data_IF_442837334069
#
_entry.id   IF_442837334069
#
_cell.length_a   1.000
_cell.length_b   1.000
_cell.length_c   1.000
_cell.angle_alpha   90.00
_cell.angle_beta   90.00
_cell.angle_gamma   90.00
#
_symmetry.space_group_name_H-M   'P 1'
#
loop_
_entity.id
_entity.type
_entity.pdbx_description
1 polymer ?
#
# COMPACT_ATOMS: atom_id res chain seq x y z
N UNK A 1 -34.19 29.01 -1.57
CA UNK A 1 -32.88 29.73 -2.08
C UNK A 1 -32.05 31.29 -1.77
N UNK A 2 -31.10 30.81 -1.57
CA UNK A 2 -29.93 30.88 -2.19
C UNK A 2 -29.07 30.11 -0.87
N UNK A 3 -28.81 28.97 -2.24
CA UNK A 3 -27.68 28.43 -1.88
C UNK A 3 -26.35 28.90 -1.95
N UNK A 4 -25.70 29.65 -1.14
CA UNK A 4 -24.26 30.33 -1.03
C UNK A 4 -23.33 29.97 -0.23
N UNK A 5 -23.75 29.32 0.73
CA UNK A 5 -23.01 29.13 2.53
C UNK A 5 -22.32 27.24 1.98
N UNK A 6 -22.69 26.62 1.32
CA UNK A 6 -22.35 25.34 1.34
C UNK A 6 -21.33 25.01 0.49
N UNK A 7 -20.67 25.88 0.19
CA UNK A 7 -19.65 25.93 -0.83
C UNK A 7 -17.95 26.59 -0.29
N UNK A 8 -17.66 26.84 0.77
CA UNK A 8 -16.96 27.79 1.48
C UNK A 8 -16.27 27.00 2.33
N UNK A 9 -16.89 25.74 2.62
CA UNK A 9 -16.31 25.06 3.96
C UNK A 9 -15.22 23.69 3.18
N UNK A 10 -15.50 23.51 2.07
CA UNK A 10 -14.37 22.35 1.59
C UNK A 10 -13.06 22.40 1.01
N UNK A 11 -12.45 23.83 1.21
CA UNK A 11 -11.25 24.33 0.78
C UNK A 11 -10.22 24.35 2.46
N UNK A 12 -10.21 24.06 3.08
CA UNK A 12 -9.23 24.04 3.86
C UNK A 12 -8.76 22.71 4.90
N UNK A 13 -9.19 21.28 4.18
CA UNK A 13 -8.61 20.30 4.28
C UNK A 13 -7.34 20.27 2.99
N UNK A 14 -6.26 20.86 3.34
CA UNK A 14 -4.96 20.33 2.86
C UNK A 14 -4.10 19.27 3.69
N UNK A 15 -4.37 18.94 5.20
CA UNK A 15 -3.78 18.09 5.21
C UNK A 15 -5.06 16.71 5.27
N UNK A 16 -4.37 15.67 4.56
CA UNK A 16 -5.04 13.92 4.85
C UNK A 16 -4.10 13.14 6.00
N UNK A 17 -5.81 12.72 6.91
CA UNK A 17 -4.87 11.63 7.91
C UNK A 17 -4.09 10.71 6.90
N UNK A 18 -2.81 10.35 7.58
CA UNK A 18 -1.61 9.58 7.31
C UNK A 18 -2.45 7.95 6.68
N UNK A 19 -3.21 7.51 7.64
CA UNK A 19 -3.99 6.25 7.30
C UNK A 19 -4.39 6.28 5.82
N UNK A 20 -5.68 7.67 5.49
CA UNK A 20 -5.98 8.19 4.09
C UNK A 20 -4.82 7.55 3.12
N UNK A 21 -4.31 8.18 3.10
CA UNK A 21 -2.72 8.50 2.46
C UNK A 21 -2.54 7.37 1.97
N UNK A 22 -1.96 6.18 3.49
CA UNK A 22 -1.50 4.80 2.97
C UNK A 22 -2.43 3.64 2.51
N UNK A 23 -3.55 4.15 3.22
CA UNK A 23 -4.15 3.41 1.96
C UNK A 23 -4.50 3.53 0.56
N UNK A 24 -4.63 4.75 0.28
CA UNK A 24 -4.49 5.23 -1.52
C UNK A 24 -2.95 4.70 -1.96
N UNK A 25 -1.98 4.67 -1.53
CA UNK A 25 -0.83 4.05 -1.62
C UNK A 25 -1.10 2.44 -1.83
N UNK A 26 -1.65 2.03 -1.29
CA UNK A 26 -2.12 0.45 -1.12
C UNK A 26 -2.91 -0.07 -2.44
N UNK A 27 -3.73 1.02 -2.68
CA UNK A 27 -4.68 1.01 -3.88
C UNK A 27 -4.13 1.05 -4.98
N UNK A 28 -2.88 2.24 -5.13
CA UNK A 28 -2.18 2.14 -5.99
C UNK A 28 -1.30 1.04 -6.25
N UNK A 29 -0.71 0.45 -5.64
CA UNK A 29 0.14 -0.36 -5.75
C UNK A 29 -0.58 -1.85 -5.83
N UNK A 30 -1.79 -2.16 -6.04
CA UNK A 30 -2.42 -2.93 -6.24
C UNK A 30 -3.37 -2.98 -7.67
N UNK A 31 -3.17 -1.71 -8.03
CA UNK A 31 -3.21 -1.44 -9.57
C UNK A 31 -2.38 -1.84 -10.41
N UNK A 32 -1.03 -1.45 -9.76
CA UNK A 32 -0.13 -1.57 -10.59
C UNK A 32 0.35 -3.00 -10.58
N UNK A 33 0.02 -3.93 -9.92
CA UNK A 33 0.35 -5.24 -9.42
C UNK A 33 -0.56 -6.08 -10.33
N UNK A 34 -1.95 -5.66 -10.18
CA UNK A 34 -2.54 -6.11 -11.32
C UNK A 34 -2.90 -5.90 -12.61
N UNK A 35 -2.12 -5.34 -13.27
CA UNK A 35 -1.73 -4.47 -14.71
C UNK A 35 -0.76 -5.41 -14.75
N UNK A 36 0.59 -5.42 -13.94
CA UNK A 36 2.22 -6.42 -14.30
C UNK A 36 1.92 -7.23 -13.04
N UNK A 37 2.05 -8.15 -12.59
CA UNK A 37 1.97 -9.25 -12.03
C UNK A 37 3.78 -9.68 -11.74
N UNK A 38 4.80 -9.44 -12.78
CA UNK A 38 6.08 -9.70 -12.68
C UNK A 38 6.48 -8.36 -11.38
N UNK A 39 6.09 -7.41 -11.27
CA UNK A 39 6.35 -6.43 -10.48
C UNK A 39 6.43 -7.21 -8.80
N UNK A 40 5.71 -8.31 -8.68
CA UNK A 40 5.87 -8.91 -7.00
C UNK A 40 7.38 -9.78 -6.74
N UNK A 41 7.99 -9.55 -8.16
CA UNK A 41 9.75 -10.14 -7.71
C UNK A 41 10.04 -8.91 -6.49
N UNK A 42 9.59 -7.33 -6.85
CA UNK A 42 10.15 -7.03 -6.02
C UNK A 42 10.15 -7.01 -4.11
N UNK A 43 8.82 -7.16 -3.92
CA UNK A 43 8.71 -7.35 -2.81
C UNK A 43 9.19 -8.50 -2.00
N UNK A 44 9.38 -9.69 -2.65
CA UNK A 44 10.06 -10.82 -2.23
C UNK A 44 11.52 -10.08 -2.33
N UNK A 45 12.36 -9.91 -3.39
CA UNK A 45 13.75 -9.28 -3.05
C UNK A 45 13.88 -8.50 -1.42
N UNK A 46 12.76 -7.74 -1.58
CA UNK A 46 13.21 -6.70 -0.66
C UNK A 46 12.94 -7.55 0.75
N UNK A 47 11.97 -8.11 1.03
CA UNK A 47 12.26 -9.74 1.98
C UNK A 47 13.35 -10.19 2.68
N UNK A 48 13.79 -10.90 1.33
CA UNK A 48 15.46 -11.75 1.37
C UNK A 48 16.42 -10.69 1.88
N UNK A 49 16.38 -9.04 1.48
CA UNK A 49 17.30 -8.56 2.17
C UNK A 49 17.18 -8.27 3.39
N UNK A 50 16.07 -7.77 3.84
CA UNK A 50 15.73 -6.43 4.77
C UNK A 50 15.80 -8.23 6.21
N UNK A 51 15.38 -9.89 6.02
CA UNK A 51 16.02 -10.64 6.45
C UNK A 51 17.45 -11.02 6.71
N UNK A 52 18.05 -10.95 5.45
CA UNK A 52 19.62 -11.35 5.27
C UNK A 52 20.35 -10.03 6.46
N UNK A 53 19.78 -8.87 6.40
CA UNK A 53 20.39 -7.81 7.37
C UNK A 53 19.47 -7.80 8.97
N UNK A 54 19.21 -8.83 8.88
CA UNK A 54 18.41 -8.91 10.50
C UNK A 54 17.63 -8.22 11.27
N UNK A 55 16.75 -7.88 10.12
CA UNK A 55 15.57 -7.22 10.58
C UNK A 55 14.71 -7.85 11.51
N UNK A 56 14.10 -7.96 12.53
CA UNK A 56 13.32 -8.21 13.75
C UNK A 56 11.91 -8.82 13.51
N UNK A 57 11.31 -8.13 12.82
CA UNK A 57 9.67 -8.75 12.44
C UNK A 57 9.74 -9.96 11.49
N UNK A 58 10.50 -10.82 11.55
CA UNK A 58 11.26 -12.32 11.10
C UNK A 58 9.74 -13.32 10.88
N UNK A 59 9.09 -12.97 11.64
CA UNK A 59 7.65 -14.30 11.14
C UNK A 59 6.02 -13.13 10.37
N UNK A 60 6.62 -12.12 10.50
CA UNK A 60 6.10 -10.85 9.77
C UNK A 60 6.16 -10.65 7.64
N UNK A 61 7.90 -11.04 8.05
CA UNK A 61 8.05 -11.01 7.04
C UNK A 61 7.68 -11.96 5.95
N UNK A 62 7.92 -13.23 6.42
CA UNK A 62 8.01 -14.60 6.16
C UNK A 62 5.83 -15.20 6.62
N UNK A 63 5.16 -14.07 6.60
CA UNK A 63 3.72 -14.05 6.33
C UNK A 63 3.74 -13.53 5.21
N UNK A 64 4.08 -11.99 4.87
CA UNK A 64 4.61 -11.43 3.84
C UNK A 64 5.24 -12.26 2.34
N UNK A 65 5.62 -13.09 2.85
CA UNK A 65 6.49 -14.15 1.83
C UNK A 65 5.44 -14.72 1.07
N UNK A 66 4.79 -15.80 2.49
CA UNK A 66 3.81 -16.99 1.83
C UNK A 66 2.16 -16.14 0.96
N UNK A 67 1.86 -15.48 1.25
CA UNK A 67 1.29 -14.31 0.55
C UNK A 67 2.08 -14.40 -0.70
N UNK A 68 2.78 -13.26 -1.26
CA UNK A 68 3.66 -13.42 -2.16
C UNK A 68 3.46 -14.71 -3.23
N UNK A 69 4.67 -15.60 -2.64
CA UNK A 69 4.15 -16.59 -3.45
C UNK A 69 3.29 -17.14 -3.96
N UNK A 70 1.94 -17.52 -3.16
CA UNK A 70 0.42 -18.12 -3.16
C UNK A 70 0.23 -16.71 -4.31
N UNK A 71 0.22 -15.81 -4.25
CA UNK A 71 -0.63 -14.31 -5.39
C UNK A 71 0.89 -14.83 -6.84
N UNK A 72 1.96 -15.39 -6.96
CA UNK A 72 2.91 -15.75 -8.08
C UNK A 72 2.24 -17.03 -8.83
N UNK A 73 1.85 -18.04 -7.55
CA UNK A 73 1.72 -19.69 -8.31
C UNK A 73 0.21 -19.76 -8.67
N UNK A 74 -0.79 -18.72 -8.57
CA UNK A 74 -2.05 -19.15 -8.88
C UNK A 74 -2.96 -17.96 -9.25
N UNK A 75 -3.77 -17.46 -9.86
CA UNK A 75 -5.07 -16.13 -10.13
C UNK A 75 -5.86 -16.33 -8.63
N UNK A 76 -6.03 -17.19 -7.89
CA UNK A 76 -6.60 -17.27 -6.98
C UNK A 76 -5.95 -16.52 -5.71
N UNK A 77 -4.61 -16.49 -5.78
CA UNK A 77 -3.39 -16.53 -4.97
C UNK A 77 -3.39 -14.89 -4.94
N UNK A 78 -2.97 -14.35 -6.12
CA UNK A 78 -3.31 -13.07 -6.71
C UNK A 78 -4.48 -12.05 -6.72
N UNK A 79 -5.80 -12.71 -6.85
CA UNK A 79 -7.03 -11.78 -6.38
C UNK A 79 -6.70 -11.85 -5.01
N UNK A 80 -6.52 -12.67 -4.10
CA UNK A 80 -6.25 -12.57 -2.84
C UNK A 80 -5.47 -11.56 -2.11
N UNK A 81 -4.58 -11.50 -2.86
CA UNK A 81 -3.37 -10.43 -2.55
C UNK A 81 -3.68 -9.24 -2.84
N UNK A 82 -4.14 -9.32 -4.09
CA UNK A 82 -5.08 -7.60 -4.99
C UNK A 82 -6.01 -7.14 -3.39
N UNK A 83 -6.99 -8.12 -3.47
CA UNK A 83 -8.14 -8.08 -2.19
C UNK A 83 -7.40 -7.48 -0.68
N UNK A 84 -6.29 -8.16 -0.43
CA UNK A 84 -6.00 -7.41 1.36
C UNK A 84 -5.30 -5.74 0.87
N UNK A 85 -4.78 -5.78 -0.02
CA UNK A 85 -4.13 -4.32 -0.75
C UNK A 85 -5.14 -3.44 -0.35
N UNK A 86 -6.21 -3.71 -1.37
CA UNK A 86 -7.55 -2.63 -1.34
C UNK A 86 -8.63 -2.75 0.26
N UNK A 87 -8.55 -3.77 0.93
CA UNK A 87 -8.82 -3.93 2.40
C UNK A 87 -8.51 -2.46 3.42
N UNK A 88 -9.12 -1.99 3.52
CA UNK A 88 -9.52 -1.05 5.00
C UNK A 88 -9.48 -1.31 6.22
N UNK A 89 -9.65 -2.98 6.51
CA UNK A 89 -10.35 -3.12 7.74
C UNK A 89 -9.30 -2.87 8.43
N UNK A 90 -9.27 -2.80 10.16
CA UNK A 90 -8.05 -3.18 11.14
C UNK A 90 -6.76 -3.79 11.01
N UNK A 91 -7.76 -5.01 11.02
CA UNK A 91 -6.64 -6.12 10.34
C UNK A 91 -5.73 -5.49 9.88
N UNK A 92 -6.46 -5.75 8.42
CA UNK A 92 -5.46 -5.74 7.15
C UNK A 92 -4.65 -4.27 7.10
N UNK A 93 -4.81 -3.28 7.81
CA UNK A 93 -3.96 -2.18 7.96
C UNK A 93 -2.72 -2.50 8.89
N UNK A 94 -2.96 -3.29 10.06
CA UNK A 94 -1.97 -3.41 10.63
C UNK A 94 -1.17 -4.48 10.33
N UNK A 95 -1.72 -5.53 9.42
CA UNK A 95 -1.11 -6.17 8.67
C UNK A 95 0.15 -5.87 7.44
N UNK A 96 -0.43 -4.62 7.12
CA UNK A 96 0.36 -3.77 5.90
C UNK A 96 1.57 -2.90 6.31
N UNK A 97 1.50 -2.94 7.93
CA UNK A 97 2.10 -1.92 8.51
C UNK A 97 3.95 -2.40 8.28
N UNK A 98 4.00 -3.89 8.11
CA UNK A 98 5.22 -4.61 7.73
C UNK A 98 5.37 -4.51 6.10
N UNK A 99 4.76 -3.89 5.56
CA UNK A 99 4.63 -4.36 3.79
C UNK A 99 5.76 -4.02 3.09
N UNK A 100 6.33 -5.28 2.06
CA UNK A 100 7.38 -5.18 1.29
C UNK A 100 7.55 -4.24 -0.20
N UNK A 101 6.52 -3.60 -0.08
CA UNK A 101 6.28 -3.24 -1.00
C UNK A 101 7.04 -1.72 -1.86
N UNK A 102 7.82 -1.25 -0.86
CA UNK A 102 9.55 -0.35 -1.13
C UNK A 102 9.74 -0.18 -2.69
N UNK A 103 9.67 0.62 -3.67
CA UNK A 103 9.92 0.15 -5.16
C UNK A 103 9.22 -0.26 -5.91
N UNK A 104 8.16 -0.94 -5.68
CA UNK A 104 6.62 -0.73 -6.48
C UNK A 104 6.37 0.02 -7.41
N UNK A 105 5.76 1.23 -6.28
CA UNK A 105 5.92 2.87 -7.30
C UNK A 105 7.05 3.42 -7.10
N UNK A 106 7.39 4.07 -7.75
CA UNK A 106 8.51 5.18 -8.32
C UNK A 106 8.17 6.11 -6.91
N UNK A 107 9.33 6.67 -7.10
CA UNK A 107 9.64 8.01 -6.37
C UNK A 107 8.57 9.40 -7.07
N UNK A 108 8.26 9.17 -8.23
CA UNK A 108 6.87 10.00 -9.17
C UNK A 108 6.03 9.94 -8.58
N UNK A 109 5.47 8.73 -8.78
CA UNK A 109 4.30 7.88 -8.74
C UNK A 109 4.26 8.28 -7.28
N UNK A 110 4.76 7.76 -6.11
CA UNK A 110 4.71 8.59 -5.05
C UNK A 110 4.41 9.79 -4.29
N UNK A 111 4.34 10.76 -5.07
CA UNK A 111 4.90 11.96 -4.97
C UNK A 111 3.52 12.56 -5.07
N UNK A 112 2.54 11.83 -5.84
CA UNK A 112 1.48 12.32 -6.11
C UNK A 112 0.45 11.94 -4.28
N UNK A 113 0.94 10.94 -3.94
CA UNK A 113 -0.11 10.63 -2.82
C UNK A 113 0.77 11.65 -1.25
N UNK A 114 1.22 12.75 -1.95
CA UNK A 114 1.76 13.67 -0.70
C UNK A 114 0.80 14.01 0.35
N UNK A 115 1.06 13.89 2.00
CA UNK A 115 0.76 14.26 2.52
C UNK A 115 1.13 16.16 2.36
N UNK A 116 0.66 17.22 2.78
CA UNK A 116 1.33 18.59 2.65
C UNK A 116 0.97 18.96 4.01
N UNK A 117 1.75 18.34 5.34
CA UNK A 117 1.61 18.88 6.49
C UNK A 117 2.11 20.71 5.85
N UNK A 118 1.36 21.40 6.60
CA UNK A 118 1.49 22.59 6.54
C UNK A 118 2.38 23.11 8.03
N UNK A 119 2.78 23.31 7.73
CA UNK A 119 4.62 24.07 9.17
C UNK A 119 4.39 25.30 8.60
#
# INVERSE_FOLDING_TARGET
MPAKTAFAYLDSRTERPGDEVSADVFRAIAVKIEADPSLLRIPLANIDRWLARGHSAVSRLEQWRAVLLSAMSSNDGLRSLLALLRDSSAEAVFFKEFSPFPGVLSSEELKRFRWTSAH
#
